data_IF_735149397351
#
_entry.id   IF_735149397351
#
_cell.length_a   1.000
_cell.length_b   1.000
_cell.length_c   1.000
_cell.angle_alpha   90.00
_cell.angle_beta   90.00
_cell.angle_gamma   90.00
#
_symmetry.space_group_name_H-M   'P 1'
#
loop_
_entity.id
_entity.type
_entity.pdbx_description
1 polymer ?
#
# COMPACT_ATOMS: atom_id res chain seq x y z
N UNK A 1 43.71 37.08 -6.44
CA UNK A 1 43.32 35.47 -6.98
C UNK A 1 43.10 35.40 -7.76
N UNK A 2 42.48 34.19 -8.77
CA UNK A 2 42.13 33.75 -9.71
C UNK A 2 40.37 33.93 -9.80
N UNK A 3 39.86 34.39 -10.60
CA UNK A 3 38.95 33.92 -11.01
C UNK A 3 38.81 32.97 -12.57
N UNK A 4 38.13 31.95 -12.56
CA UNK A 4 37.66 31.74 -13.48
C UNK A 4 36.31 30.40 -13.42
N UNK A 5 35.37 30.42 -14.30
CA UNK A 5 33.87 29.66 -14.04
C UNK A 5 33.50 28.59 -14.55
N UNK A 6 32.58 27.92 -14.73
CA UNK A 6 31.88 27.47 -15.50
C UNK A 6 32.01 25.87 -15.47
N UNK A 7 30.93 25.09 -15.67
CA UNK A 7 30.20 24.09 -16.57
C UNK A 7 28.96 23.77 -16.14
N UNK A 8 27.89 24.08 -16.99
CA UNK A 8 26.38 23.31 -17.44
C UNK A 8 26.69 22.12 -17.76
N UNK A 9 26.30 20.79 -17.39
CA UNK A 9 26.06 19.56 -18.48
C UNK A 9 24.90 18.54 -17.63
N UNK A 10 24.07 18.12 -18.70
CA UNK A 10 22.79 17.15 -18.70
C UNK A 10 23.42 16.09 -19.34
N UNK A 11 23.06 14.66 -18.98
CA UNK A 11 22.57 13.58 -19.10
C UNK A 11 21.97 13.01 -17.88
N UNK A 12 20.70 12.42 -17.54
CA UNK A 12 19.99 11.15 -18.67
C UNK A 12 20.49 9.86 -17.41
N UNK A 13 19.85 8.55 -17.99
CA UNK A 13 19.82 7.26 -17.12
C UNK A 13 20.81 6.29 -18.00
N UNK A 14 21.54 5.71 -17.17
CA UNK A 14 22.06 4.17 -17.79
C UNK A 14 21.89 3.32 -17.12
N UNK A 15 20.45 2.08 -17.01
CA UNK A 15 20.70 0.61 -16.65
C UNK A 15 21.87 0.32 -16.88
N UNK A 16 22.69 -0.73 -16.17
CA UNK A 16 23.46 -1.79 -16.92
C UNK A 16 23.19 -3.06 -15.73
N UNK A 17 22.71 -3.21 -16.77
CA UNK A 17 21.93 -5.37 -16.06
C UNK A 17 23.69 -5.97 -16.14
N UNK A 18 23.50 -6.71 -14.57
CA UNK A 18 24.95 -7.77 -14.55
C UNK A 18 24.24 -9.32 -15.49
N UNK A 19 25.01 -9.44 -16.38
CA UNK A 19 25.91 -10.09 -17.13
C UNK A 19 26.63 -10.79 -16.24
N UNK A 20 26.92 -12.23 -15.97
CA UNK A 20 27.90 -12.65 -15.52
C UNK A 20 28.71 -13.86 -16.64
N UNK A 21 29.99 -14.39 -16.20
CA UNK A 21 30.79 -15.51 -16.45
C UNK A 21 31.56 -16.29 -15.63
N UNK A 22 31.49 -17.14 -15.31
CA UNK A 22 32.47 -17.89 -13.86
C UNK A 22 33.90 -18.12 -14.36
N UNK A 23 34.56 -18.37 -13.23
CA UNK A 23 35.92 -18.82 -12.94
C UNK A 23 36.04 -20.02 -12.12
N UNK A 24 36.85 -20.85 -12.51
CA UNK A 24 36.85 -22.55 -12.07
C UNK A 24 37.61 -22.18 -10.36
N UNK A 25 38.04 -23.57 -9.93
CA UNK A 25 38.69 -24.32 -8.97
C UNK A 25 38.27 -26.14 -8.23
N UNK A 26 38.91 -26.58 -9.09
CA UNK A 26 39.30 -28.04 -8.26
C UNK A 26 38.42 -28.83 -7.34
N UNK A 27 38.00 -29.56 -7.87
CA UNK A 27 38.31 -31.56 -7.24
C UNK A 27 38.57 -31.57 -5.89
N UNK A 28 37.94 -32.39 -5.04
CA UNK A 28 38.53 -33.87 -4.86
C UNK A 28 38.05 -35.09 -4.96
N UNK A 29 37.97 -35.90 -5.51
CA UNK A 29 37.41 -37.90 -5.97
C UNK A 29 37.94 -38.31 -4.33
N UNK A 30 37.12 -39.65 -4.32
CA UNK A 30 37.19 -40.57 -3.87
C UNK A 30 35.90 -41.60 -3.16
N UNK A 31 35.12 -42.48 -3.26
CA UNK A 31 35.69 -43.29 -4.07
C UNK A 31 34.49 -44.59 -4.35
N UNK A 32 34.49 -45.57 -4.89
CA UNK A 32 32.89 -46.55 -4.87
C UNK A 32 33.69 -47.72 -5.36
N UNK A 33 33.24 -48.95 -5.04
CA UNK A 33 32.29 -49.83 -5.67
C UNK A 33 31.78 -51.03 -5.05
N UNK A 34 31.16 -52.48 -5.48
CA UNK A 34 30.22 -51.98 -6.41
C UNK A 34 28.62 -52.83 -5.29
N UNK A 35 28.04 -53.77 -6.01
CA UNK A 35 27.43 -54.00 -7.44
C UNK A 35 25.90 -54.10 -7.34
N UNK A 36 24.88 -55.47 -7.70
CA UNK A 36 25.18 -55.96 -9.15
C UNK A 36 23.26 -56.18 -9.95
N UNK A 37 23.68 -56.28 -11.27
CA UNK A 37 22.67 -56.95 -11.96
C UNK A 37 21.00 -56.53 -11.63
N UNK A 38 20.09 -56.22 -12.93
CA UNK A 38 20.86 -55.57 -14.26
C UNK A 38 19.14 -55.70 -15.12
N UNK A 39 19.17 -55.08 -16.83
CA UNK A 39 19.03 -55.01 -17.37
C UNK A 39 17.09 -54.86 -17.32
N UNK A 40 16.64 -53.49 -17.77
CA UNK A 40 15.22 -53.70 -18.62
C UNK A 40 15.79 -52.71 -19.51
N UNK A 41 15.26 -52.02 -21.31
CA UNK A 41 14.74 -50.58 -21.35
C UNK A 41 13.96 -50.53 -21.03
N UNK A 42 13.63 -48.67 -20.99
CA UNK A 42 12.88 -48.01 -21.87
C UNK A 42 13.07 -46.25 -21.37
N UNK A 43 13.10 -45.80 -22.92
CA UNK A 43 13.94 -44.43 -23.15
C UNK A 43 12.64 -43.34 -22.93
N UNK A 44 12.73 -42.64 -21.73
CA UNK A 44 12.25 -41.71 -21.22
C UNK A 44 13.02 -40.73 -21.37
N UNK A 45 13.23 -40.07 -22.38
CA UNK A 45 14.07 -38.69 -22.45
C UNK A 45 12.82 -37.41 -21.48
N UNK A 46 13.48 -36.87 -20.79
CA UNK A 46 12.74 -35.87 -19.61
C UNK A 46 12.47 -34.46 -20.79
N UNK A 47 11.47 -34.32 -21.02
CA UNK A 47 10.96 -33.10 -21.61
C UNK A 47 11.59 -31.60 -20.64
N UNK A 48 12.49 -30.97 -21.43
CA UNK A 48 12.97 -29.57 -20.67
C UNK A 48 11.88 -28.64 -20.65
N UNK A 49 11.00 -28.65 -19.95
CA UNK A 49 9.63 -27.29 -19.85
C UNK A 49 10.62 -26.38 -19.60
N UNK A 50 10.63 -25.83 -20.76
CA UNK A 50 10.58 -24.31 -21.10
C UNK A 50 9.88 -23.18 -20.35
N UNK A 51 10.35 -22.84 -19.34
CA UNK A 51 9.71 -22.00 -18.74
C UNK A 51 9.92 -20.57 -19.80
N UNK A 52 9.05 -20.46 -20.25
CA UNK A 52 8.52 -18.93 -21.06
C UNK A 52 9.09 -17.60 -20.34
N UNK A 53 9.65 -17.43 -20.11
CA UNK A 53 10.05 -16.20 -19.37
C UNK A 53 10.16 -14.88 -20.54
N UNK A 54 9.08 -14.16 -19.77
CA UNK A 54 8.35 -12.94 -20.41
C UNK A 54 9.30 -12.33 -20.95
N UNK A 55 9.08 -11.97 -22.67
CA UNK A 55 9.74 -10.85 -22.95
C UNK A 55 9.86 -9.68 -22.13
N UNK A 56 11.07 -8.99 -22.00
CA UNK A 56 11.44 -7.55 -21.83
C UNK A 56 10.37 -6.39 -21.63
N UNK A 57 9.76 -5.79 -21.31
CA UNK A 57 8.71 -4.91 -21.18
C UNK A 57 9.45 -3.88 -22.44
N UNK A 58 8.51 -3.44 -23.22
CA UNK A 58 8.18 -2.85 -24.14
C UNK A 58 8.25 -1.23 -23.93
N UNK A 59 8.83 -0.52 -25.06
CA UNK A 59 8.43 1.29 -24.81
C UNK A 59 6.31 1.70 -24.47
N UNK A 60 5.99 0.42 -25.10
CA UNK A 60 4.68 0.65 -25.19
C UNK A 60 4.08 0.09 -23.98
N UNK A 61 4.82 -0.99 -23.27
CA UNK A 61 4.39 -1.83 -22.33
C UNK A 61 4.51 -0.62 -21.15
N UNK A 62 5.94 -0.12 -21.18
CA UNK A 62 6.46 1.30 -20.07
C UNK A 62 5.38 1.85 -20.08
N UNK A 63 4.64 2.89 -21.30
CA UNK A 63 3.88 3.68 -21.60
C UNK A 63 2.56 3.18 -21.18
N UNK A 64 1.79 2.37 -21.21
CA UNK A 64 0.68 1.62 -20.83
C UNK A 64 0.57 1.64 -18.93
N UNK A 65 2.19 1.32 -18.68
CA UNK A 65 1.88 0.77 -17.37
C UNK A 65 2.29 2.61 -16.47
N UNK A 66 2.83 2.95 -17.70
CA UNK A 66 3.12 4.76 -17.17
C UNK A 66 1.57 5.49 -16.91
N UNK A 67 0.61 5.47 -18.18
CA UNK A 67 -0.64 5.44 -17.98
C UNK A 67 -1.58 5.32 -16.73
N UNK A 68 -1.34 3.09 -16.64
CA UNK A 68 -2.15 3.09 -15.67
C UNK A 68 -1.59 3.48 -14.18
N UNK A 69 -0.56 3.69 -13.88
CA UNK A 69 0.02 3.93 -12.48
C UNK A 69 -0.28 5.62 -11.95
N UNK A 70 -0.16 6.34 -13.51
CA UNK A 70 0.26 7.83 -13.38
C UNK A 70 -1.17 8.41 -13.25
N UNK A 71 -2.09 7.70 -13.40
CA UNK A 71 -3.79 8.05 -12.98
C UNK A 71 -4.21 7.55 -14.15
N UNK A 72 -3.81 7.04 -14.99
CA UNK A 72 -4.43 6.37 -16.13
C UNK A 72 -5.27 5.51 -16.72
N UNK A 73 -5.59 4.42 -15.06
CA UNK A 73 -6.31 3.56 -14.98
C UNK A 73 -7.83 4.69 -15.02
N UNK A 74 -7.97 5.71 -14.53
CA UNK A 74 -9.16 6.45 -14.84
C UNK A 74 -9.93 6.79 -16.01
N UNK A 75 -9.47 5.57 -16.91
CA UNK A 75 -10.70 5.34 -18.45
C UNK A 75 -10.00 6.26 -18.93
N UNK A 76 -10.97 6.69 -19.99
CA UNK A 76 -11.42 8.12 -20.96
C UNK A 76 -12.39 8.59 -20.01
N UNK A 77 -12.50 10.14 -19.62
CA UNK A 77 -13.63 11.00 -19.21
C UNK A 77 -13.93 11.38 -20.72
N UNK A 78 -15.42 11.45 -20.77
CA UNK A 78 -16.18 12.20 -21.58
C UNK A 78 -15.65 13.66 -21.62
N UNK A 79 -16.02 14.11 -22.68
CA UNK A 79 -15.75 15.68 -23.44
C UNK A 79 -16.44 16.41 -21.81
N UNK A 80 -17.93 16.41 -22.14
CA UNK A 80 -18.77 16.75 -21.13
C UNK A 80 -18.87 16.96 -19.27
N UNK A 81 -16.98 16.06 -18.79
CA UNK A 81 -16.95 15.69 -17.67
C UNK A 81 -16.89 17.23 -16.87
N UNK A 82 -17.75 17.94 -15.97
CA UNK A 82 -16.77 18.70 -14.95
C UNK A 82 -15.48 18.96 -15.01
N UNK A 83 -15.19 20.36 -15.00
CA UNK A 83 -13.25 20.48 -14.54
C UNK A 83 -13.32 21.00 -13.56
N UNK A 84 -12.42 20.77 -13.15
CA UNK A 84 -11.31 21.47 -11.73
C UNK A 84 -11.35 23.02 -12.29
N UNK A 85 -10.75 23.15 -11.26
CA UNK A 85 -9.84 24.63 -10.97
C UNK A 85 -8.77 24.99 -12.24
N UNK A 86 -8.12 24.21 -12.83
CA UNK A 86 -7.19 23.80 -14.15
C UNK A 86 -7.64 23.42 -15.06
N UNK A 87 -8.76 23.81 -15.02
CA UNK A 87 -9.54 22.98 -16.46
C UNK A 87 -9.06 21.37 -17.03
N UNK A 88 -8.92 20.57 -15.53
CA UNK A 88 -8.59 19.31 -15.92
C UNK A 88 -10.69 18.31 -15.85
N UNK A 89 -10.60 17.71 -16.15
CA UNK A 89 -11.18 16.58 -16.08
C UNK A 89 -11.43 16.10 -15.28
N UNK A 90 -12.62 16.15 -14.21
CA UNK A 90 -12.67 15.31 -12.96
C UNK A 90 -12.78 14.03 -12.86
N UNK A 91 -12.16 12.94 -12.62
CA UNK A 91 -12.46 11.54 -12.29
C UNK A 91 -13.41 11.39 -12.02
N UNK A 92 -14.60 10.61 -12.54
CA UNK A 92 -15.95 10.43 -12.40
C UNK A 92 -16.01 8.68 -12.44
N UNK A 93 -17.00 8.39 -11.34
CA UNK A 93 -17.65 6.93 -11.50
C UNK A 93 -18.49 7.38 -9.99
N UNK A 94 -18.80 5.56 -9.71
CA UNK A 94 -19.60 5.14 -8.73
C UNK A 94 -18.56 4.78 -7.55
N UNK A 95 -18.34 5.58 -6.49
CA UNK A 95 -17.44 5.14 -5.16
C UNK A 95 -18.79 4.33 -3.90
N UNK A 96 -18.35 3.02 -3.62
CA UNK A 96 -19.59 2.37 -2.98
C UNK A 96 -20.91 2.59 -3.05
N UNK A 97 -21.46 3.06 -4.03
CA UNK A 97 -22.69 3.12 -4.09
C UNK A 97 -23.26 4.85 -4.64
N UNK A 98 -21.95 5.70 -4.39
CA UNK A 98 -22.66 7.47 -4.38
C UNK A 98 -21.95 8.07 -6.08
N UNK A 99 -22.45 9.02 -6.61
CA UNK A 99 -21.64 9.25 -7.56
C UNK A 99 -20.37 10.03 -7.30
N UNK A 100 -19.84 10.60 -7.88
CA UNK A 100 -18.02 10.94 -7.32
C UNK A 100 -17.33 11.85 -8.44
N UNK A 101 -16.80 12.99 -7.77
CA UNK A 101 -16.03 13.69 -8.75
C UNK A 101 -14.46 14.04 -8.20
N UNK A 102 -14.14 13.00 -8.41
CA UNK A 102 -12.55 13.25 -7.93
C UNK A 102 -11.47 14.05 -8.25
N UNK A 103 -10.83 15.05 -8.18
CA UNK A 103 -10.22 15.81 -8.90
C UNK A 103 -9.18 15.17 -9.45
N UNK A 104 -8.24 15.51 -10.21
CA UNK A 104 -7.17 14.80 -10.68
C UNK A 104 -5.41 15.19 -10.15
N UNK A 105 -5.78 16.29 -9.37
CA UNK A 105 -4.37 16.61 -8.99
C UNK A 105 -4.64 16.81 -7.56
N UNK A 106 -5.28 15.95 -7.04
CA UNK A 106 -5.80 15.58 -5.72
C UNK A 106 -5.25 14.27 -5.41
N UNK A 107 -6.71 13.16 -5.89
CA UNK A 107 -6.35 11.69 -6.00
C UNK A 107 -5.54 11.27 -7.26
N UNK A 108 -4.58 10.37 -6.37
CA UNK A 108 -3.69 9.16 -7.58
C UNK A 108 -4.24 7.63 -6.98
N UNK A 109 -3.53 6.97 -8.04
CA UNK A 109 -3.90 5.05 -8.64
C UNK A 109 -5.53 5.04 -7.83
N UNK A 110 -6.57 5.99 -9.10
CA UNK A 110 -7.88 5.46 -9.07
C UNK A 110 -7.78 4.22 -10.16
N UNK A 111 -8.56 3.22 -9.35
CA UNK A 111 -9.20 2.20 -10.41
C UNK A 111 -10.35 1.54 -10.04
N UNK A 112 -10.73 1.47 -11.15
CA UNK A 112 -12.31 0.80 -11.74
C UNK A 112 -12.12 -0.65 -11.67
N UNK A 113 -13.69 -1.00 -11.90
CA UNK A 113 -13.97 -2.86 -11.98
C UNK A 113 -13.08 -3.45 -13.11
N UNK A 114 -12.92 -2.63 -13.91
CA UNK A 114 -12.13 -3.19 -15.57
C UNK A 114 -10.62 -2.79 -15.41
N UNK A 115 -10.28 -2.46 -14.18
CA UNK A 115 -8.80 -2.13 -14.23
C UNK A 115 -7.77 -3.25 -14.30
N UNK A 116 -6.77 -3.00 -14.86
CA UNK A 116 -5.73 -4.12 -15.25
C UNK A 116 -4.64 -4.41 -13.99
N UNK A 117 -4.97 -3.79 -12.90
CA UNK A 117 -4.00 -3.49 -11.61
C UNK A 117 -2.07 -3.73 -12.13
N UNK A 118 -1.59 -3.89 -11.28
CA UNK A 118 -0.61 -4.36 -11.37
C UNK A 118 0.13 -5.73 -12.52
N UNK A 119 -0.81 -6.55 -13.08
CA UNK A 119 -0.63 -7.51 -13.74
C UNK A 119 -0.48 -7.06 -15.37
N UNK A 120 1.17 -7.77 -15.55
CA UNK A 120 1.86 -7.02 -16.82
C UNK A 120 1.26 -7.25 -18.18
N UNK A 121 0.39 -8.48 -18.35
CA UNK A 121 0.20 -9.51 -19.15
C UNK A 121 -1.41 -8.32 -19.91
N UNK A 122 -2.26 -7.92 -18.65
CA UNK A 122 -3.69 -7.33 -18.51
C UNK A 122 -3.75 -6.20 -18.79
N UNK A 123 -2.09 -5.74 -18.30
CA UNK A 123 -1.69 -3.97 -18.77
C UNK A 123 -1.43 -3.75 -20.12
N UNK A 124 -0.70 -4.88 -20.71
CA UNK A 124 -0.57 -4.87 -22.25
C UNK A 124 -1.70 -4.89 -23.11
N UNK A 125 -2.79 -5.34 -22.62
CA UNK A 125 -4.05 -5.38 -23.36
C UNK A 125 -4.82 -4.54 -23.07
N UNK A 126 -4.88 -3.73 -21.89
CA UNK A 126 -6.42 -2.91 -21.74
C UNK A 126 -6.47 -1.73 -22.16
N UNK A 127 -7.74 -1.66 -22.46
CA UNK A 127 -7.94 -0.86 -23.74
C UNK A 127 -9.59 -0.27 -22.36
N UNK A 128 -9.37 1.41 -22.44
CA UNK A 128 -9.50 1.99 -21.18
C UNK A 128 -11.46 2.45 -21.48
N UNK A 129 -12.34 1.82 -20.75
CA UNK A 129 -13.28 2.53 -21.15
C UNK A 129 -13.56 3.80 -21.15
N UNK A 130 -14.90 4.68 -21.98
CA UNK A 130 -15.42 5.93 -21.73
C UNK A 130 -15.87 5.90 -20.58
N UNK A 131 -15.88 6.66 -19.32
CA UNK A 131 -16.61 6.70 -18.13
C UNK A 131 -17.46 7.53 -17.94
N UNK A 132 -18.81 6.64 -17.38
CA UNK A 132 -19.82 7.45 -16.38
C UNK A 132 -20.06 7.26 -14.93
N UNK A 133 -21.06 8.02 -14.61
CA UNK A 133 -21.03 7.58 -13.10
C UNK A 133 -21.34 6.72 -12.15
N UNK A 134 -21.63 5.40 -13.72
CA UNK A 134 -21.85 4.19 -13.51
C UNK A 134 -20.56 3.33 -13.01
N UNK A 135 -19.62 3.68 -13.83
CA UNK A 135 -18.35 3.30 -13.62
C UNK A 135 -17.70 2.67 -11.85
N UNK A 136 -18.05 1.48 -11.78
CA UNK A 136 -16.93 1.37 -10.20
C UNK A 136 -15.75 1.45 -10.34
N UNK A 137 -15.69 2.91 -8.97
CA UNK A 137 -14.29 2.93 -8.64
C UNK A 137 -13.76 2.00 -7.12
N UNK A 138 -13.48 1.31 -7.51
CA UNK A 138 -12.75 0.04 -6.55
C UNK A 138 -11.46 0.57 -5.80
N UNK A 139 -10.36 1.38 -5.64
CA UNK A 139 -9.26 2.10 -4.92
C UNK A 139 -8.99 3.67 -5.51
N UNK A 140 -8.76 4.28 -4.60
CA UNK A 140 -7.68 5.56 -4.84
C UNK A 140 -7.17 5.62 -3.38
N UNK A 141 -5.95 6.94 -3.78
CA UNK A 141 -5.85 7.30 -2.60
C UNK A 141 -5.38 8.92 -2.30
N UNK A 142 -5.19 9.08 -1.42
CA UNK A 142 -4.84 10.39 -1.86
C UNK A 142 -3.82 11.15 -0.73
N UNK A 143 -3.18 12.12 -0.44
CA UNK A 143 -2.84 12.95 0.80
C UNK A 143 -2.90 13.94 1.78
N UNK A 144 -3.11 14.56 3.15
CA UNK A 144 -3.80 16.03 3.38
C UNK A 144 -3.37 15.95 4.63
N UNK A 145 -2.70 17.15 4.90
CA UNK A 145 -1.99 17.73 6.22
C UNK A 145 -2.56 17.86 7.02
N UNK A 146 -2.36 17.68 8.58
CA UNK A 146 -2.84 16.99 9.72
C UNK A 146 -3.76 18.63 10.33
N UNK A 147 -2.96 19.76 10.32
CA UNK A 147 -2.77 20.99 11.51
C UNK A 147 -4.04 21.86 10.76
N UNK A 148 -3.94 21.81 9.25
CA UNK A 148 -4.82 23.15 8.58
C UNK A 148 -5.63 21.96 7.75
N UNK A 149 -5.93 20.79 7.37
CA UNK A 149 -6.71 19.99 6.42
C UNK A 149 -6.93 20.55 5.04
N UNK A 150 -5.56 20.79 4.65
CA UNK A 150 -5.25 20.91 3.15
C UNK A 150 -4.87 19.40 2.39
N UNK A 151 -5.45 19.14 1.54
CA UNK A 151 -5.54 18.08 0.58
C UNK A 151 -4.07 18.52 -0.53
N UNK A 152 -3.70 17.42 -0.32
CA UNK A 152 -1.92 17.12 -1.48
C UNK A 152 -2.64 17.68 -2.58
N UNK A 153 -2.38 19.07 -3.57
CA UNK A 153 -2.72 19.77 -4.66
C UNK A 153 -1.41 19.27 -5.65
N UNK A 154 -1.27 18.13 -6.06
CA UNK A 154 -0.14 18.06 -6.91
C UNK A 154 -0.16 19.10 -8.04
N UNK A 155 -0.44 20.60 -8.22
CA UNK A 155 -0.49 21.33 -9.33
C UNK A 155 -0.19 22.51 -8.49
N UNK A 156 0.12 22.38 -7.02
CA UNK A 156 0.78 23.50 -6.09
C UNK A 156 1.76 23.20 -5.91
N UNK A 157 2.95 23.93 -6.63
CA UNK A 157 4.31 23.18 -6.75
C UNK A 157 4.98 23.83 -5.36
N UNK A 158 4.27 24.91 -4.91
CA UNK A 158 4.93 25.41 -3.38
C UNK A 158 3.96 24.37 -2.25
N UNK A 159 3.25 23.83 -2.13
CA UNK A 159 2.69 22.71 -1.13
C UNK A 159 3.57 21.35 -1.85
N UNK A 160 3.71 21.02 -3.02
CA UNK A 160 4.62 19.92 -3.10
C UNK A 160 6.04 19.79 -2.86
N UNK A 161 7.24 21.00 -3.12
CA UNK A 161 8.16 21.57 -2.62
C UNK A 161 7.51 21.67 -0.90
N UNK A 162 7.21 21.79 -0.36
CA UNK A 162 6.91 22.21 1.33
C UNK A 162 6.79 20.44 2.12
N UNK A 163 6.48 19.76 1.19
CA UNK A 163 5.96 18.36 1.66
C UNK A 163 7.06 17.74 1.71
N UNK A 164 7.64 17.91 0.40
CA UNK A 164 9.29 17.36 -0.37
C UNK A 164 10.21 17.56 1.26
N UNK A 165 10.85 18.79 1.34
CA UNK A 165 11.28 19.24 2.55
C UNK A 165 11.04 18.74 3.33
N UNK A 166 10.16 18.87 4.03
CA UNK A 166 9.04 17.98 5.51
C UNK A 166 9.51 16.42 4.79
N UNK A 167 8.65 15.87 4.55
CA UNK A 167 9.22 14.32 4.35
C UNK A 167 10.83 13.81 4.29
N UNK A 168 11.77 14.87 4.01
CA UNK A 168 13.21 14.90 4.27
C UNK A 168 13.31 15.08 5.39
N UNK A 169 12.83 15.75 5.73
CA UNK A 169 13.35 16.34 7.60
C UNK A 169 12.58 14.98 8.46
N UNK A 170 11.55 14.72 7.91
CA UNK A 170 11.01 14.31 8.64
C UNK A 170 11.96 12.50 9.31
N UNK A 171 12.91 12.27 8.26
CA UNK A 171 13.31 10.99 8.88
C UNK A 171 14.05 11.28 9.92
N UNK A 172 13.96 12.46 11.12
CA UNK A 172 14.46 12.40 12.06
C UNK A 172 13.53 12.64 13.16
N UNK A 173 12.69 13.17 13.05
CA UNK A 173 11.52 12.65 14.13
C UNK A 173 10.09 12.89 13.81
N UNK A 174 9.26 13.60 12.87
CA UNK A 174 8.16 14.10 13.07
C UNK A 174 7.74 14.33 11.34
N UNK A 175 6.29 13.90 10.77
CA UNK A 175 5.84 14.67 9.83
C UNK A 175 4.26 14.90 9.72
N UNK A 176 3.43 15.75 9.48
CA UNK A 176 1.98 16.03 9.37
C UNK A 176 1.56 15.63 8.35
N UNK A 177 1.75 15.03 7.54
CA UNK A 177 1.01 14.84 6.03
C UNK A 177 0.27 13.58 6.77
N UNK A 178 -0.60 13.04 6.69
CA UNK A 178 -1.68 11.83 6.62
C UNK A 178 -1.72 11.17 4.81
N UNK A 179 -1.64 9.77 4.62
CA UNK A 179 -1.70 9.26 3.86
C UNK A 179 -3.33 8.62 3.89
N UNK A 180 -4.07 9.01 2.97
CA UNK A 180 -5.60 8.16 2.75
C UNK A 180 -5.69 7.29 1.54
N UNK A 181 -5.94 5.77 2.19
CA UNK A 181 -6.39 4.93 1.26
C UNK A 181 -7.61 4.85 1.07
N UNK A 182 -8.50 4.40 0.14
CA UNK A 182 -9.76 4.10 -0.05
C UNK A 182 -9.99 2.48 -1.20
N UNK A 183 -10.60 1.84 -0.32
CA UNK A 183 -11.07 0.87 -1.25
C UNK A 183 -12.74 0.28 -1.08
N UNK A 184 -13.47 0.43 -2.18
CA UNK A 184 -14.70 0.31 -2.25
C UNK A 184 -15.16 -1.82 -2.24
N UNK A 185 -14.16 -2.52 -2.73
CA UNK A 185 -14.20 -3.71 -3.09
C UNK A 185 -14.03 -4.23 -1.76
N UNK A 186 -13.46 -3.78 -0.96
CA UNK A 186 -13.21 -4.86 0.51
C UNK A 186 -14.17 -4.83 1.22
N UNK A 187 -15.14 -3.30 1.28
CA UNK A 187 -16.05 -3.11 2.30
C UNK A 187 -17.53 -4.00 1.57
N UNK A 188 -17.67 -3.99 0.30
CA UNK A 188 -18.42 -4.96 -0.20
C UNK A 188 -18.37 -6.45 0.10
N UNK A 189 -17.23 -6.88 -0.05
CA UNK A 189 -17.04 -8.12 -0.01
C UNK A 189 -17.03 -9.18 2.05
N UNK A 190 -16.90 -7.93 2.67
CA UNK A 190 -17.01 -8.60 4.30
C UNK A 190 -17.44 -7.72 5.01
N UNK A 191 -18.43 -7.24 5.77
CA UNK A 191 -18.78 -6.62 6.76
C UNK A 191 -18.35 -6.72 7.65
N UNK A 192 -17.55 -7.77 8.14
CA UNK A 192 -17.30 -7.93 9.83
C UNK A 192 -15.52 -8.39 9.35
N UNK A 193 -15.17 -7.70 8.46
CA UNK A 193 -13.64 -7.84 8.19
C UNK A 193 -12.89 -7.22 9.41
N UNK A 194 -13.37 -6.27 9.39
CA UNK A 194 -12.44 -5.75 11.00
C UNK A 194 -12.74 -6.96 12.19
N UNK A 195 -13.72 -6.88 12.96
CA UNK A 195 -13.91 -8.13 14.00
C UNK A 195 -13.13 -9.25 13.65
N UNK A 196 -12.89 -10.24 12.20
CA UNK A 196 -12.46 -10.59 11.89
C UNK A 196 -10.95 -10.63 12.25
N UNK A 197 -10.61 -9.41 11.59
CA UNK A 197 -9.05 -9.23 11.73
C UNK A 197 -8.83 -9.42 13.34
N UNK A 198 -9.43 -8.77 14.50
CA UNK A 198 -9.63 -8.98 15.53
C UNK A 198 -9.02 -10.13 15.92
N UNK A 199 -10.08 -10.78 15.71
CA UNK A 199 -10.38 -12.18 16.16
C UNK A 199 -8.81 -13.09 15.98
N UNK A 200 -8.85 -12.64 14.54
CA UNK A 200 -7.24 -13.62 13.96
C UNK A 200 -5.93 -12.61 14.65
N UNK A 201 -6.10 -11.84 15.15
CA UNK A 201 -4.90 -11.49 16.13
C UNK A 201 -4.56 -12.05 17.47
N UNK A 202 -5.51 -12.18 17.71
CA UNK A 202 -5.83 -13.40 19.22
C UNK A 202 -5.57 -15.04 18.51
N UNK A 203 -5.88 -15.61 17.60
CA UNK A 203 -5.37 -16.40 17.02
C UNK A 203 -3.78 -16.83 17.42
N UNK A 204 -3.52 -17.97 18.05
CA UNK A 204 -2.03 -18.61 18.38
C UNK A 204 -1.94 -19.70 17.34
N UNK A 205 -1.49 -19.42 15.99
CA UNK A 205 -1.35 -20.50 14.47
C UNK A 205 0.03 -21.20 15.38
N UNK A 206 -0.82 -22.48 15.36
CA UNK A 206 1.09 -23.13 16.11
C UNK A 206 1.94 -23.69 15.12
N UNK A 207 1.75 -23.15 13.61
CA UNK A 207 2.16 -23.65 12.28
C UNK A 207 3.58 -22.51 11.78
N UNK A 208 2.74 -21.44 12.03
CA UNK A 208 4.26 -20.11 12.28
C UNK A 208 5.22 -20.27 13.05
N UNK A 209 6.55 -19.86 13.23
CA UNK A 209 7.81 -19.87 13.62
C UNK A 209 7.42 -19.03 14.58
N UNK A 210 7.95 -19.96 15.86
CA UNK A 210 7.96 -19.06 17.65
C UNK A 210 8.48 -17.79 17.71
N UNK A 211 7.68 -16.86 16.81
CA UNK A 211 8.17 -14.87 16.69
C UNK A 211 6.71 -14.50 17.11
N UNK A 212 6.65 -14.58 17.95
CA UNK A 212 5.09 -13.64 18.18
C UNK A 212 4.97 -12.21 17.74
N UNK A 213 6.54 -11.57 17.35
CA UNK A 213 6.58 -10.32 16.71
C UNK A 213 5.89 -9.56 15.33
N UNK A 214 4.79 -10.62 14.63
CA UNK A 214 4.45 -11.00 13.53
C UNK A 214 2.90 -11.59 13.73
N UNK A 215 2.73 -12.36 14.90
CA UNK A 215 1.60 -13.01 14.57
C UNK A 215 1.20 -13.21 16.43
N UNK A 216 -0.35 -13.08 17.07
CA UNK A 216 -0.15 -13.40 17.98
C UNK A 216 -0.02 -12.13 18.96
N UNK A 217 -1.23 -11.12 19.52
CA UNK A 217 -1.33 -10.49 19.77
C UNK A 217 -2.66 -10.19 21.36
N UNK A 218 -2.45 -10.28 22.30
CA UNK A 218 -3.46 -9.70 23.56
C UNK A 218 -4.06 -8.58 24.19
N UNK A 219 -4.94 -8.12 24.38
CA UNK A 219 -5.34 -7.39 25.37
C UNK A 219 -4.89 -7.22 26.70
N UNK A 220 -3.99 -6.28 26.86
CA UNK A 220 -2.85 -5.88 27.77
C UNK A 220 -3.90 -5.55 29.72
N UNK A 221 -5.03 -5.09 29.52
CA UNK A 221 -6.10 -4.37 29.88
C UNK A 221 -6.15 -2.89 30.06
N UNK A 222 -4.91 -2.19 29.41
CA UNK A 222 -4.74 -0.90 29.21
C UNK A 222 -5.82 -0.40 27.71
N UNK A 223 -6.42 1.01 28.35
CA UNK A 223 -7.01 1.85 27.10
C UNK A 223 -6.04 3.19 26.91
N UNK A 224 -6.10 3.19 25.34
CA UNK A 224 -5.46 4.48 24.83
C UNK A 224 -6.22 5.47 24.05
N UNK A 225 -6.90 6.50 25.05
CA UNK A 225 -7.62 7.63 24.01
C UNK A 225 -8.91 6.68 23.44
N UNK A 226 -9.24 5.96 24.39
CA UNK A 226 -10.82 5.52 24.11
C UNK A 226 -10.37 3.68 23.46
N UNK A 227 -8.62 3.20 23.07
CA UNK A 227 -8.58 2.29 22.42
C UNK A 227 -8.18 1.25 23.35
N UNK A 228 -8.84 0.10 23.16
CA UNK A 228 -8.21 -1.59 23.48
C UNK A 228 -6.53 -1.43 23.02
N UNK A 229 -5.63 -1.64 24.13
CA UNK A 229 -4.15 -2.06 23.79
C UNK A 229 -4.08 -3.37 23.79
N UNK A 230 -3.85 -4.05 22.50
CA UNK A 230 -3.20 -4.95 22.37
C UNK A 230 -1.23 -5.33 21.67
N UNK A 231 -1.23 -6.19 22.74
CA UNK A 231 0.73 -5.97 22.51
C UNK A 231 1.28 -7.77 22.53
N UNK A 232 2.31 -7.61 22.12
CA UNK A 232 2.68 -9.50 21.72
C UNK A 232 3.09 -9.69 23.34
N UNK A 233 2.44 -10.96 23.74
CA UNK A 233 2.70 -11.54 25.56
C UNK A 233 3.87 -12.10 25.51
N UNK A 234 4.54 -12.39 26.61
CA UNK A 234 5.91 -12.84 26.90
C UNK A 234 7.00 -12.42 27.18
N UNK A 235 8.41 -12.86 27.17
CA UNK A 235 9.45 -12.63 26.81
C UNK A 235 10.38 -13.56 25.57
N UNK A 236 11.09 -13.12 25.01
CA UNK A 236 12.12 -13.52 23.88
C UNK A 236 12.99 -14.20 24.94
N UNK A 237 12.72 -15.70 24.64
CA UNK A 237 14.37 -16.48 25.40
C UNK A 237 15.56 -16.21 24.83
N UNK A 238 15.79 -15.56 23.80
CA UNK A 238 16.99 -15.26 23.24
C UNK A 238 17.63 -14.03 23.74
N UNK A 239 16.69 -12.82 24.31
CA UNK A 239 17.19 -11.58 24.79
C UNK A 239 16.99 -11.33 26.16
N UNK A 240 16.01 -11.88 27.14
CA UNK A 240 15.41 -12.03 28.07
C UNK A 240 14.40 -10.36 28.28
N UNK A 241 13.49 -10.04 26.80
CA UNK A 241 13.03 -9.04 26.80
C UNK A 241 11.39 -9.30 26.73
N UNK A 242 10.92 -8.24 27.03
CA UNK A 242 9.40 -8.87 26.71
C UNK A 242 9.25 -8.44 24.79
N UNK A 243 8.46 -9.27 24.21
CA UNK A 243 8.36 -9.42 22.69
C UNK A 243 8.08 -8.24 21.91
N UNK A 244 7.09 -7.16 22.83
CA UNK A 244 6.76 -5.83 23.00
C UNK A 244 8.05 -4.70 22.63
N UNK A 245 8.93 -5.17 23.10
CA UNK A 245 10.62 -4.68 22.83
C UNK A 245 11.12 -4.95 21.48
N UNK A 246 10.84 -6.29 20.56
CA UNK A 246 11.54 -6.22 20.03
C UNK A 246 11.63 -4.79 18.96
N UNK A 247 12.50 -4.81 17.61
CA UNK A 247 12.36 -3.82 16.77
C UNK A 247 11.72 -3.79 15.81
N UNK A 248 10.83 -4.66 15.32
CA UNK A 248 9.95 -5.17 14.14
C UNK A 248 8.31 -4.85 15.59
N UNK A 249 8.21 -5.00 16.61
CA UNK A 249 7.03 -5.24 17.30
C UNK A 249 6.42 -4.12 16.98
N UNK A 250 5.10 -4.48 17.02
CA UNK A 250 4.32 -3.38 16.82
C UNK A 250 2.58 -3.70 17.98
N UNK A 251 1.92 -2.56 18.60
CA UNK A 251 1.15 -2.74 19.42
C UNK A 251 -0.14 -2.76 18.14
N UNK A 252 -1.63 -2.87 18.60
CA UNK A 252 -2.47 -3.26 18.25
C UNK A 252 -3.21 -2.36 19.06
N UNK A 253 -4.27 -1.48 18.39
CA UNK A 253 -5.01 -0.15 19.49
C UNK A 253 -6.59 -0.17 18.76
N UNK A 254 -7.69 -1.12 19.17
CA UNK A 254 -8.54 -1.49 18.71
C UNK A 254 -9.83 -0.50 19.43
N UNK A 255 -10.72 0.19 18.34
CA UNK A 255 -11.98 1.04 19.17
C UNK A 255 -13.23 0.10 18.53
N UNK A 256 -14.08 -0.42 19.69
CA UNK A 256 -15.14 -0.96 19.62
C UNK A 256 -16.44 -0.37 19.99
N UNK A 257 -17.94 -0.01 19.09
CA UNK A 257 -18.64 0.44 19.33
C UNK A 257 -19.87 -0.22 20.77
N UNK A 258 -20.97 0.15 21.07
CA UNK A 258 -21.48 -0.12 22.52
C UNK A 258 -22.27 -1.33 22.28
N UNK A 259 -22.42 -2.22 20.77
CA UNK A 259 -22.96 -3.19 20.52
C UNK A 259 -21.77 -4.02 20.46
N UNK A 260 -20.21 -3.71 20.70
CA UNK A 260 -18.86 -4.34 21.05
C UNK A 260 -18.62 -4.96 19.54
N UNK A 261 -18.91 -3.87 18.35
CA UNK A 261 -17.92 -4.71 17.14
C UNK A 261 -17.38 -3.82 16.85
N UNK A 262 -16.07 -4.36 16.36
CA UNK A 262 -15.13 -3.27 15.77
C UNK A 262 -15.37 -2.21 14.78
N UNK A 263 -15.16 -1.07 15.14
CA UNK A 263 -15.36 -0.07 14.09
C UNK A 263 -13.58 0.71 13.75
N UNK A 264 -12.39 0.82 14.17
CA UNK A 264 -11.43 1.30 14.57
C UNK A 264 -10.44 0.12 14.72
N UNK A 265 -8.91 0.13 13.58
CA UNK A 265 -7.61 -0.97 13.97
C UNK A 265 -6.48 -0.38 13.72
N UNK A 266 -6.00 0.28 14.36
CA UNK A 266 -4.88 0.76 14.36
C UNK A 266 -3.43 0.11 14.95
N UNK A 267 -2.29 -0.25 13.71
CA UNK A 267 -1.20 -1.01 13.85
C UNK A 267 0.02 -0.65 13.66
N UNK A 268 0.66 -0.15 14.95
CA UNK A 268 1.77 0.54 15.25
C UNK A 268 2.60 0.08 15.58
N UNK A 269 4.21 0.81 14.77
CA UNK A 269 5.82 0.06 15.05
C UNK A 269 5.82 0.78 16.18
N UNK A 270 6.51 -0.45 17.27
CA UNK A 270 7.20 0.29 18.55
C UNK A 270 8.22 0.78 18.20
N UNK A 271 8.80 0.37 17.80
CA UNK A 271 10.51 0.57 17.38
C UNK A 271 11.15 1.29 15.84
N UNK A 272 11.69 2.13 15.51
CA UNK A 272 11.86 2.56 14.46
C UNK A 272 12.80 4.04 14.13
N UNK A 273 13.43 4.52 13.05
CA UNK A 273 13.71 5.69 12.99
C UNK A 273 12.01 6.73 12.62
N UNK A 274 11.42 6.72 12.24
CA UNK A 274 10.01 6.78 12.45
C UNK A 274 9.01 5.78 12.84
N UNK A 275 8.16 6.41 13.67
CA UNK A 275 7.43 5.39 14.09
C UNK A 275 5.77 5.50 13.53
N UNK A 276 4.87 4.73 12.74
CA UNK A 276 3.99 4.68 11.64
C UNK A 276 2.59 3.73 12.23
N UNK A 277 2.14 4.20 12.25
CA UNK A 277 0.57 3.54 12.10
C UNK A 277 -0.52 3.47 10.99
N UNK A 278 -0.49 2.25 10.82
CA UNK A 278 -1.90 1.91 9.84
C UNK A 278 -3.46 1.79 10.40
N UNK A 279 -4.07 2.80 10.09
CA UNK A 279 -5.74 2.42 10.81
C UNK A 279 -6.54 2.65 9.83
N UNK A 280 -7.84 0.85 10.10
CA UNK A 280 -8.12 1.05 9.06
C UNK A 280 -9.63 1.07 9.74
N UNK A 281 -10.07 1.30 9.49
CA UNK A 281 -12.22 1.95 9.32
C UNK A 281 -12.77 1.81 8.24
N UNK A 282 -14.07 1.42 8.77
CA UNK A 282 -15.28 1.07 7.63
C UNK A 282 -15.73 2.90 7.63
N UNK A 283 -16.43 2.93 6.58
CA UNK A 283 -16.74 4.39 6.22
C UNK A 283 -18.39 4.19 7.16
N UNK A 284 -18.81 5.32 7.04
CA UNK A 284 -20.07 5.31 7.33
C UNK A 284 -20.96 4.66 6.28
N UNK A 285 -22.58 4.54 6.55
CA UNK A 285 -23.38 3.72 6.07
C UNK A 285 -23.61 4.36 4.36
N UNK A 286 -23.35 5.67 4.76
CA UNK A 286 -23.89 6.62 3.22
C UNK A 286 -22.95 5.87 2.11
N UNK A 287 -21.69 5.38 2.02
CA UNK A 287 -20.90 4.70 1.06
C UNK A 287 -20.28 3.44 1.41
N UNK A 288 -20.63 2.42 0.86
CA UNK A 288 -19.89 0.87 1.42
C UNK A 288 -18.63 1.20 0.74
N UNK A 289 -17.47 1.99 1.49
CA UNK A 289 -16.06 1.73 1.25
C UNK A 289 -15.35 1.66 2.51
N UNK A 290 -13.92 1.11 2.31
CA UNK A 290 -12.79 0.60 3.74
C UNK A 290 -12.24 1.58 3.32
N UNK A 291 -11.55 2.54 4.35
CA UNK A 291 -10.31 3.27 4.44
C UNK A 291 -9.05 3.10 5.46
N UNK A 292 -8.13 3.05 4.81
CA UNK A 292 -6.86 2.83 5.57
C UNK A 292 -6.05 4.44 5.62
N UNK A 293 -5.68 4.71 6.84
CA UNK A 293 -5.06 5.93 6.80
C UNK A 293 -3.33 5.37 6.81
N UNK A 294 -2.49 5.72 6.49
CA UNK A 294 -0.92 5.78 7.22
C UNK A 294 -0.46 7.45 7.70
N UNK A 295 0.26 7.30 9.07
CA UNK A 295 0.41 8.47 9.48
C UNK A 295 1.35 7.91 10.46
N UNK A 296 2.31 9.34 11.22
CA UNK A 296 2.95 9.09 12.40
C UNK A 296 2.35 8.87 14.00
N UNK A 297 2.96 7.90 14.22
CA UNK A 297 2.76 7.37 16.06
C UNK A 297 1.91 8.31 16.66
N UNK A 298 2.67 9.66 17.11
CA UNK A 298 2.46 10.26 17.27
C UNK A 298 1.12 11.75 17.72
N UNK A 299 0.79 11.08 15.93
CA UNK A 299 -0.73 11.72 15.74
C UNK A 299 -2.05 10.76 16.41
N UNK A 300 -1.70 9.35 16.63
CA UNK A 300 -2.73 8.34 17.33
C UNK A 300 -3.64 9.15 18.39
N UNK A 301 -2.70 9.88 19.21
CA UNK A 301 -4.19 10.39 20.73
C UNK A 301 -5.33 11.22 19.93
N UNK A 302 -5.19 11.45 18.89
CA UNK A 302 -6.23 12.48 17.73
C UNK A 302 -6.76 11.11 16.99
N UNK A 303 -6.74 10.36 16.57
CA UNK A 303 -7.44 9.19 15.58
C UNK A 303 -8.71 9.55 15.47
N UNK A 304 -9.88 9.58 16.44
CA UNK A 304 -11.29 10.69 15.69
C UNK A 304 -11.48 11.57 15.06
N UNK A 305 -10.54 12.49 15.49
CA UNK A 305 -10.38 13.23 14.18
C UNK A 305 -10.33 13.21 13.05
N UNK A 306 -8.06 12.04 13.03
CA UNK A 306 -8.34 11.74 11.64
C UNK A 306 -9.30 11.49 10.62
N UNK A 307 -9.87 10.39 11.51
CA UNK A 307 -11.33 9.98 10.68
C UNK A 307 -12.32 10.72 10.30
N UNK A 308 -12.21 11.67 11.10
CA UNK A 308 -13.19 12.76 10.70
C UNK A 308 -13.05 13.77 9.67
N UNK A 309 -11.94 13.70 9.25
CA UNK A 309 -11.29 14.98 8.22
C UNK A 309 -11.15 14.01 7.04
N UNK A 310 -10.53 12.84 7.41
CA UNK A 310 -11.13 11.82 6.46
C UNK A 310 -12.44 11.44 5.47
N UNK A 311 -13.66 11.44 6.23
CA UNK A 311 -14.48 11.54 5.98
C UNK A 311 -15.11 12.28 5.38
N UNK A 312 -14.91 13.51 6.25
CA UNK A 312 -15.06 15.04 5.48
C UNK A 312 -14.42 15.43 4.01
N UNK A 313 -13.37 14.66 3.91
CA UNK A 313 -12.76 14.37 2.16
C UNK A 313 -13.76 14.16 1.77
N UNK A 314 -13.79 12.59 1.78
CA UNK A 314 -14.62 11.92 1.08
C UNK A 314 -15.84 12.74 0.49
N UNK A 315 -16.39 12.43 1.59
CA UNK A 315 -18.07 13.32 1.37
C UNK A 315 -18.15 14.89 0.77
N UNK A 316 -17.03 15.42 0.59
CA UNK A 316 -16.56 16.68 -0.75
C UNK A 316 -16.12 16.51 -1.73
N UNK A 317 -15.88 15.08 -1.99
CA UNK A 317 -15.77 14.56 -3.63
C UNK A 317 -17.23 13.75 -4.21
N UNK A 318 -17.95 13.77 -3.42
CA UNK A 318 -19.87 13.77 -3.99
C UNK A 318 -20.18 14.56 -5.22
N UNK A 319 -20.78 14.14 -6.23
CA UNK A 319 -20.90 14.43 -7.74
C UNK A 319 -22.17 15.49 -7.06
N UNK A 320 -22.68 15.91 -6.09
CA UNK A 320 -23.38 16.79 -5.43
C UNK A 320 -23.28 17.82 -4.31
N UNK A 321 -21.76 18.47 -4.49
CA UNK A 321 -20.82 19.38 -3.91
C UNK A 321 -20.58 20.37 -4.92
#
# INVERSE_FOLDING_TARGET
MKFHPLLLSIALLSLVACDGKPVESNQSQTDAAPSHHAAADAQHTPETEKQNAMPAPSAADVGNLARAMGGGAAGIMPDDAPKDKYGKPYIIGNLGGVPVNLPPTIVRFVEYTDSPGFNPQALRNFKPSVRTYDSIITSFGFDFRNHDKQMLDRHNDALVEERKQELKAARIKSHDWIRVSISAKFANSNPNFLDDSVAHYYERNPHLPHTPIYHYWQPNGEYFHGLQVNIHPGIDPKTGKAWREHEKARDIFVYRDNEGRVKSIMNCTNKGVVNICGHRFNFPDEMSIFIELSYIRENLPSWQELEKNAINMVLGFRKDK
#
